data_IF_429564843597
#
_entry.id   IF_429564843597
#
_cell.length_a   1.000
_cell.length_b   1.000
_cell.length_c   1.000
_cell.angle_alpha   90.00
_cell.angle_beta   90.00
_cell.angle_gamma   90.00
#
_symmetry.space_group_name_H-M   'P 1'
#
loop_
_entity.id
_entity.type
_entity.pdbx_description
1 polymer ?
#
# COMPACT_ATOMS: atom_id res chain seq x y z
N UNK A 1 13.30 -6.52 1.58
CA UNK A 1 12.96 -5.90 0.19
C UNK A 1 11.51 -5.52 0.60
N UNK A 2 11.43 -3.95 0.32
CA UNK A 2 10.27 -3.47 1.06
C UNK A 2 9.60 -3.28 -0.53
N UNK A 3 10.23 -3.30 -1.78
CA UNK A 3 9.10 -3.15 -3.07
C UNK A 3 8.19 -4.06 -3.78
N UNK A 4 9.37 -5.60 -3.52
CA UNK A 4 8.66 -7.00 -3.84
C UNK A 4 8.55 -7.99 -3.33
N UNK A 5 8.32 -7.94 -1.96
CA UNK A 5 8.41 -9.23 -1.48
C UNK A 5 7.77 -10.46 -1.87
N UNK A 6 8.36 -11.72 -2.19
CA UNK A 6 8.22 -12.85 -2.70
C UNK A 6 6.74 -13.16 -2.48
N UNK A 7 6.20 -13.23 -0.85
CA UNK A 7 4.85 -13.27 -0.80
C UNK A 7 4.07 -12.72 -1.01
N UNK A 8 3.86 -11.88 -1.80
CA UNK A 8 2.72 -10.97 -2.22
C UNK A 8 2.66 -11.28 -3.77
N UNK A 9 3.64 -11.99 -4.15
CA UNK A 9 3.07 -12.44 -5.68
C UNK A 9 2.37 -13.86 -6.28
N UNK A 10 1.61 -14.13 -6.61
CA UNK A 10 1.00 -15.97 -7.09
C UNK A 10 1.08 -15.68 -8.39
N UNK A 11 1.87 -16.27 -8.90
CA UNK A 11 1.89 -16.31 -10.16
C UNK A 11 3.04 -14.81 -11.08
N UNK A 12 2.31 -13.83 -11.87
CA UNK A 12 2.58 -13.08 -12.00
C UNK A 12 1.77 -11.23 -12.11
N UNK A 13 0.32 -11.98 -11.09
CA UNK A 13 0.05 -10.60 -10.20
C UNK A 13 0.49 -10.50 -8.81
N UNK A 14 0.37 -8.95 -8.65
CA UNK A 14 0.73 -8.57 -7.56
C UNK A 14 -0.73 -8.35 -6.68
N UNK A 15 -0.14 -8.81 -5.50
CA UNK A 15 -1.61 -8.74 -4.66
C UNK A 15 -2.11 -7.78 -4.47
N UNK A 16 -1.59 -6.16 -4.27
CA UNK A 16 -2.15 -5.10 -4.81
C UNK A 16 -3.10 -5.00 -6.03
N UNK A 17 -2.52 -5.33 -7.11
CA UNK A 17 -3.18 -5.61 -8.23
C UNK A 17 -4.59 -6.29 -8.38
N UNK A 18 -4.61 -7.95 -7.60
CA UNK A 18 -5.77 -8.58 -7.16
C UNK A 18 -6.44 -7.62 -6.43
N UNK A 19 -6.16 -6.85 -5.27
CA UNK A 19 -7.07 -6.26 -4.44
C UNK A 19 -7.96 -4.86 -4.71
N UNK A 20 -6.91 -4.56 -6.22
CA UNK A 20 -7.54 -3.12 -6.68
C UNK A 20 -8.68 -3.82 -7.44
N UNK A 21 -8.55 -4.67 -7.99
CA UNK A 21 -9.78 -5.01 -8.89
C UNK A 21 -10.81 -6.17 -7.92
N UNK A 22 -10.85 -6.07 -7.24
CA UNK A 22 -11.45 -6.69 -6.49
C UNK A 22 -12.76 -6.15 -5.61
N UNK A 23 -12.58 -4.45 -5.60
CA UNK A 23 -13.30 -3.50 -5.22
C UNK A 23 -13.20 -2.18 -5.74
N UNK A 24 -14.41 -1.30 -5.42
CA UNK A 24 -14.66 -0.19 -6.34
C UNK A 24 -13.29 0.96 -6.09
N UNK A 25 -13.54 2.18 -6.67
CA UNK A 25 -12.78 2.68 -6.40
C UNK A 25 -12.63 3.69 -5.28
N UNK A 26 -13.54 3.89 -4.88
CA UNK A 26 -13.63 4.54 -3.47
C UNK A 26 -13.28 3.37 -2.55
N UNK A 27 -13.66 2.36 -2.43
CA UNK A 27 -13.21 1.31 -1.83
C UNK A 27 -11.41 1.10 -1.38
N UNK A 28 -10.72 1.44 -2.91
CA UNK A 28 -9.52 1.46 -3.26
C UNK A 28 -8.61 2.33 -2.53
N UNK A 29 -9.59 3.58 -2.78
CA UNK A 29 -8.96 4.93 -2.00
C UNK A 29 -8.49 4.75 -0.61
N UNK A 30 -10.18 4.37 -0.16
CA UNK A 30 -10.02 4.11 1.63
C UNK A 30 -8.77 2.93 1.47
N UNK A 31 -8.76 1.85 1.15
CA UNK A 31 -7.20 1.37 1.63
C UNK A 31 -6.07 1.46 1.44
N UNK A 32 -6.02 2.17 0.09
CA UNK A 32 -4.42 3.00 0.31
C UNK A 32 -4.33 3.84 1.57
N UNK A 33 -5.80 4.88 1.58
CA UNK A 33 -5.40 5.89 2.89
C UNK A 33 -5.14 5.15 4.73
N UNK A 34 -5.75 4.14 4.62
CA UNK A 34 -6.03 3.09 5.98
C UNK A 34 -4.54 2.30 5.96
N UNK A 35 -3.85 2.19 4.67
CA UNK A 35 -2.56 1.25 4.77
C UNK A 35 -1.84 2.24 5.18
N UNK A 36 -1.52 3.58 4.49
CA UNK A 36 -0.40 4.71 4.67
C UNK A 36 -0.62 5.15 6.17
N UNK A 37 -1.91 5.33 7.18
CA UNK A 37 -2.22 5.56 8.57
C UNK A 37 -1.61 4.67 9.15
N UNK A 38 -1.88 3.39 8.99
CA UNK A 38 -1.23 2.39 9.66
C UNK A 38 0.36 2.23 10.08
N UNK A 39 0.84 2.45 8.76
CA UNK A 39 2.61 2.50 9.29
C UNK A 39 3.02 3.75 9.58
N UNK A 40 2.02 4.63 9.35
CA UNK A 40 2.51 5.90 10.14
C UNK A 40 2.61 5.70 11.68
N UNK A 41 1.38 5.21 11.90
CA UNK A 41 1.17 5.32 13.21
C UNK A 41 2.39 3.81 13.78
N UNK A 42 2.60 3.18 13.01
CA UNK A 42 3.45 2.12 13.41
C UNK A 42 5.30 2.22 13.51
N UNK A 43 5.50 3.31 12.94
CA UNK A 43 6.74 3.82 13.23
C UNK A 43 7.49 3.95 13.99
N UNK A 44 6.82 4.56 14.98
CA UNK A 44 7.52 4.60 16.12
C UNK A 44 7.23 3.94 16.99
N UNK A 45 6.61 2.38 17.09
CA UNK A 45 6.78 1.34 18.03
C UNK A 45 7.13 0.19 17.64
N UNK A 46 7.38 -0.14 16.71
CA UNK A 46 7.73 -1.67 15.81
C UNK A 46 9.31 -1.97 15.80
N UNK A 47 10.03 -1.23 15.85
CA UNK A 47 11.57 -1.22 15.89
C UNK A 47 12.01 -1.05 14.78
N UNK A 48 11.13 -0.97 13.45
CA UNK A 48 11.50 -1.10 11.76
C UNK A 48 10.95 0.76 11.09
N UNK A 49 11.31 1.95 11.98
CA UNK A 49 10.87 3.04 11.72
C UNK A 49 11.08 3.69 10.18
N UNK A 50 11.93 3.07 9.30
CA UNK A 50 12.36 3.48 8.29
C UNK A 50 11.42 2.04 6.78
N UNK A 51 11.32 1.18 7.48
CA UNK A 51 10.82 0.31 6.49
C UNK A 51 9.51 0.30 6.26
N UNK A 52 8.91 0.97 7.74
CA UNK A 52 7.01 1.56 7.91
C UNK A 52 6.78 2.56 7.29
N UNK A 53 7.57 3.69 7.57
CA UNK A 53 7.65 5.01 6.38
C UNK A 53 7.50 4.82 4.75
N UNK A 54 8.64 4.17 4.54
CA UNK A 54 8.89 3.47 3.31
C UNK A 54 7.52 3.09 2.57
N UNK A 55 6.59 1.83 3.42
CA UNK A 55 5.52 1.51 3.26
C UNK A 55 4.64 2.38 3.52
N UNK A 56 4.14 3.45 3.92
CA UNK A 56 3.59 4.58 4.01
C UNK A 56 3.62 5.77 2.73
N UNK A 57 4.89 5.86 2.43
CA UNK A 57 5.50 6.67 0.55
C UNK A 57 4.37 5.56 0.11
N UNK A 58 4.35 4.45 -0.22
CA UNK A 58 4.40 3.67 -1.53
C UNK A 58 2.59 3.55 -1.27
N UNK A 59 2.18 3.60 -0.44
CA UNK A 59 0.55 3.80 -0.53
C UNK A 59 0.12 4.77 -0.59
N UNK A 60 0.42 6.30 0.23
CA UNK A 60 0.46 7.50 -0.12
C UNK A 60 1.01 7.60 -1.99
N UNK A 61 1.58 6.94 -2.33
CA UNK A 61 1.91 7.20 -4.21
C UNK A 61 0.69 6.39 -4.70
N UNK A 62 0.37 5.61 -4.46
CA UNK A 62 -0.25 4.45 -4.97
C UNK A 62 -2.00 5.03 -4.93
N UNK A 63 -2.23 5.93 -3.48
CA UNK A 63 -3.64 6.66 -3.83
C UNK A 63 -3.54 7.94 -4.67
N UNK A 64 -2.06 8.61 -4.62
CA UNK A 64 -2.08 9.72 -5.69
C UNK A 64 -1.81 9.58 -6.84
N UNK A 65 -1.51 8.59 -7.34
CA UNK A 65 -1.51 7.70 -8.69
C UNK A 65 -3.71 7.67 -9.25
N UNK A 66 -3.89 6.78 -8.22
CA UNK A 66 -5.71 6.54 -8.54
C UNK A 66 -6.19 7.83 -8.56
N UNK A 67 -5.78 8.46 -8.00
CA UNK A 67 -6.85 10.31 -7.87
C UNK A 67 -6.05 10.84 -8.96
N UNK A 68 -5.03 10.91 -9.63
CA UNK A 68 -4.34 11.68 -10.60
C UNK A 68 -5.24 11.29 -12.30
N UNK A 69 -5.45 10.29 -12.06
CA UNK A 69 -6.69 9.04 -13.36
C UNK A 69 -8.13 9.66 -13.26
N UNK A 70 -8.58 10.16 -12.23
CA UNK A 70 -9.52 10.44 -12.24
C UNK A 70 -10.36 12.00 -13.27
#
# INVERSE_FOLDING_TARGET
MVNHPNHYTYGNIECIEGIEASMTAEAFQGYCKGACLKYLWRYERKGKPLEDLQKAQWYLNKLIEVMDYE
#
